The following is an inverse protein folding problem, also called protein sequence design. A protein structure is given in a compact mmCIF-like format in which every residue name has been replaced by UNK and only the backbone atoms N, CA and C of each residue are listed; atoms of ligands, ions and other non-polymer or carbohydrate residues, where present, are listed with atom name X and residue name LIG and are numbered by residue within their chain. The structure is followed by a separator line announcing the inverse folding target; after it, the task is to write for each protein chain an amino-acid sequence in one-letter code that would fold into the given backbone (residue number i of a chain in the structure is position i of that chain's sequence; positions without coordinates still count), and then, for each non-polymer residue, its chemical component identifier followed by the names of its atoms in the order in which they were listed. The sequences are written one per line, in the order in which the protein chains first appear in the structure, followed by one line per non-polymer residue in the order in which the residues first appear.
data_IF_889119111234
#
_entry.id   IF_889119111234
#
_cell.length_a   1.000
_cell.length_b   1.000
_cell.length_c   1.000
_cell.angle_alpha   90.00
_cell.angle_beta   90.00
_cell.angle_gamma   90.00
#
_symmetry.space_group_name_H-M   'P 1'
#
loop_
_entity.id
_entity.type
_entity.pdbx_description
1 polymer ?
#
# COMPACT_ATOMS: atom_id res chain seq x y z
N UNK A 1 35.17 14.62 -20.67
CA UNK A 1 34.66 14.37 -19.90
C UNK A 1 33.56 13.86 -18.88
N UNK A 2 34.19 12.62 -18.20
CA UNK A 2 33.33 11.56 -17.66
C UNK A 2 32.53 12.21 -16.93
N UNK A 3 31.34 11.94 -17.02
CA UNK A 3 29.92 12.37 -15.93
C UNK A 3 30.27 12.46 -14.63
N UNK A 4 30.62 12.70 -13.71
CA UNK A 4 31.22 12.82 -12.08
C UNK A 4 30.25 12.57 -11.09
N UNK A 5 28.64 11.82 -11.82
CA UNK A 5 28.09 11.57 -11.55
C UNK A 5 27.37 9.90 -11.82
N UNK A 6 28.25 9.80 -12.55
CA UNK A 6 27.92 8.22 -12.97
C UNK A 6 28.30 7.28 -12.36
N UNK A 7 28.94 7.56 -10.94
CA UNK A 7 29.06 6.40 -9.87
C UNK A 7 28.00 6.42 -8.38
N UNK A 8 27.38 5.64 -8.58
CA UNK A 8 26.53 5.39 -7.21
C UNK A 8 25.24 6.38 -7.33
N UNK A 9 23.89 6.21 -7.32
CA UNK A 9 22.58 6.27 -6.45
C UNK A 9 22.74 5.47 -5.37
N UNK A 10 23.08 6.12 -4.48
CA UNK A 10 22.76 5.17 -2.76
C UNK A 10 21.61 4.48 -2.77
N UNK A 11 21.54 3.18 -2.61
CA UNK A 11 20.23 2.60 -1.85
C UNK A 11 19.27 3.55 -1.50
N UNK A 12 18.82 3.72 -1.86
CA UNK A 12 16.83 4.80 -0.93
C UNK A 12 16.37 3.61 -0.47
N UNK A 13 15.60 4.15 1.00
CA UNK A 13 14.21 2.82 1.44
C UNK A 13 13.63 3.59 0.08
N UNK A 14 12.67 2.33 -0.44
CA UNK A 14 11.55 2.73 -1.60
C UNK A 14 11.01 1.31 -0.82
N UNK A 15 9.74 1.59 -1.43
CA UNK A 15 8.40 0.42 -1.55
C UNK A 15 7.87 0.34 -2.95
N UNK A 16 7.27 -0.79 -3.39
CA UNK A 16 6.86 -1.04 -4.54
C UNK A 16 5.28 -1.29 -3.81
N UNK A 17 4.51 -1.65 -4.78
CA UNK A 17 3.10 -2.55 -4.38
C UNK A 17 3.54 -4.21 -4.82
N UNK A 18 3.69 -5.25 -3.68
CA UNK A 18 3.99 -6.75 -4.57
C UNK A 18 2.49 -6.84 -5.53
N UNK A 19 1.66 -6.25 -4.59
CA UNK A 19 -0.25 -7.10 -4.85
C UNK A 19 -0.81 -5.37 -4.53
N UNK A 20 -1.66 -4.87 -5.77
CA UNK A 20 -3.12 -4.29 -5.29
C UNK A 20 -4.49 -4.83 -6.11
N UNK A 21 -5.20 -4.44 -4.93
CA UNK A 21 -6.54 -4.66 -5.85
C UNK A 21 -6.57 -3.48 -7.09
N UNK A 22 -7.66 -4.44 -7.96
CA UNK A 22 -8.08 -3.41 -8.90
C UNK A 22 -8.74 -2.67 -8.54
N UNK A 23 -10.18 -2.72 -7.80
CA UNK A 23 -10.98 -1.79 -7.41
C UNK A 23 -11.11 -1.50 -6.58
N UNK A 24 -12.05 -1.10 -5.84
CA UNK A 24 -12.49 -0.49 -3.93
C UNK A 24 -14.04 -0.89 -4.62
N UNK A 25 -14.44 -1.80 -3.69
CA UNK A 25 -16.18 -1.72 -3.88
C UNK A 25 -16.80 -1.71 -2.42
N UNK A 26 -17.67 -0.66 -2.39
CA UNK A 26 -18.48 -0.06 -0.91
C UNK A 26 -18.46 -1.22 0.28
N UNK A 27 -19.04 -1.43 0.93
CA UNK A 27 -18.73 -2.95 2.19
C UNK A 27 -17.68 -3.83 2.06
N UNK A 28 -16.84 -3.73 0.89
CA UNK A 28 -16.05 -4.88 0.70
C UNK A 28 -14.64 -5.08 0.96
N UNK A 29 -13.62 -5.88 1.83
CA UNK A 29 -12.19 -5.30 1.92
C UNK A 29 -11.80 -5.36 0.85
N UNK A 30 -10.73 -4.41 0.99
CA UNK A 30 -10.26 -4.33 -0.26
C UNK A 30 -8.21 -4.24 0.07
N UNK A 31 -7.88 -5.31 -0.63
CA UNK A 31 -6.46 -6.08 0.04
C UNK A 31 -4.95 -5.23 -0.58
N UNK A 32 -4.25 -4.58 0.02
CA UNK A 32 -2.86 -4.72 -1.08
C UNK A 32 -1.65 -4.97 0.37
N UNK A 33 -0.51 -4.91 -0.57
CA UNK A 33 0.32 -5.49 0.14
C UNK A 33 2.01 -4.38 -0.72
N UNK A 34 2.70 -4.41 -0.25
CA UNK A 34 4.11 -3.58 0.09
C UNK A 34 5.02 -3.82 0.17
N UNK A 35 6.23 -4.73 -0.64
CA UNK A 35 7.66 -4.97 -0.22
C UNK A 35 8.63 -3.51 -0.71
N UNK A 36 10.00 -3.85 -0.10
CA UNK A 36 10.77 -3.23 -0.27
C UNK A 36 11.32 -3.21 -1.86
N UNK A 37 11.41 -1.81 -2.57
CA UNK A 37 12.60 -1.60 -3.78
C UNK A 37 13.52 -1.16 -3.60
N UNK A 38 14.29 -1.08 -2.33
CA UNK A 38 15.51 -0.46 -1.64
C UNK A 38 16.02 -1.57 -1.14
N UNK A 39 16.96 -0.31 -0.09
CA UNK A 39 17.69 -0.98 1.39
C UNK A 39 16.37 -0.57 2.39
N UNK A 40 17.04 -1.46 3.61
CA UNK A 40 16.39 -2.07 4.87
C UNK A 40 15.85 -0.46 5.40
N UNK A 41 14.81 -0.31 6.25
CA UNK A 41 14.43 0.66 7.72
C UNK A 41 14.14 0.06 8.31
N UNK A 42 14.47 1.05 9.68
CA UNK A 42 13.77 0.46 11.08
C UNK A 42 12.47 1.67 11.68
N UNK A 43 12.86 2.60 10.54
CA UNK A 43 11.96 4.03 11.01
C UNK A 43 10.22 3.72 10.77
N UNK A 44 9.73 2.81 10.19
CA UNK A 44 8.05 2.48 9.87
C UNK A 44 7.78 2.85 8.94
N UNK A 45 7.02 3.09 8.20
CA UNK A 45 6.03 3.85 7.01
C UNK A 45 4.07 4.42 7.78
N UNK A 46 3.98 4.53 6.58
CA UNK A 46 2.77 5.55 6.91
C UNK A 46 1.69 5.04 5.20
N UNK A 47 0.76 4.69 5.80
CA UNK A 47 -0.33 4.47 4.86
C UNK A 47 -1.29 5.51 5.05
N UNK A 48 -2.06 6.13 3.48
CA UNK A 48 -2.59 6.76 3.05
C UNK A 48 -3.42 6.83 2.39
N UNK A 49 -4.89 7.23 2.29
CA UNK A 49 -5.82 7.43 1.38
C UNK A 49 -6.16 8.90 1.27
N UNK A 50 -6.58 9.34 -0.16
CA UNK A 50 -6.63 11.07 -0.31
C UNK A 50 -7.29 10.82 -1.72
N UNK A 51 -7.88 12.08 -2.33
CA UNK A 51 -9.47 12.06 -3.20
C UNK A 51 -10.30 13.05 -3.09
N UNK A 52 -11.27 13.59 -4.19
CA UNK A 52 -11.49 14.63 -3.67
C UNK A 52 -12.66 14.08 -2.59
N UNK A 53 -13.28 12.73 -3.82
CA UNK A 53 -14.00 11.96 -3.02
C UNK A 53 -14.07 11.83 -1.57
N UNK A 54 -12.72 11.35 -1.05
CA UNK A 54 -12.78 11.90 0.50
C UNK A 54 -12.38 13.20 0.89
N UNK A 55 -12.33 13.78 0.36
CA UNK A 55 -12.28 15.56 1.27
C UNK A 55 -13.54 15.58 1.25
N UNK A 56 -14.70 15.58 -0.01
CA UNK A 56 -16.05 16.19 0.31
C UNK A 56 -16.88 14.92 1.33
N UNK A 57 -16.30 13.74 2.21
CA UNK A 57 -16.68 12.87 2.52
C UNK A 57 -17.56 11.47 2.02
N UNK A 58 -17.54 11.65 0.55
CA UNK A 58 -18.54 10.39 -0.26
C UNK A 58 -17.89 9.34 0.43
N UNK A 59 -16.52 9.28 0.12
CA UNK A 59 -15.64 8.35 0.54
C UNK A 59 -15.23 8.12 1.65
N UNK A 60 -15.74 6.82 2.46
CA UNK A 60 -15.05 6.86 3.85
C UNK A 60 -14.74 5.50 4.10
N UNK A 61 -13.66 5.38 4.45
CA UNK A 61 -13.17 4.14 5.25
C UNK A 61 -13.20 3.05 7.06
N UNK A 62 -13.66 2.19 6.55
CA UNK A 62 -12.91 1.68 8.09
C UNK A 62 -11.67 1.20 8.42
N UNK A 63 -11.58 0.62 10.04
CA UNK A 63 -10.03 0.63 10.06
C UNK A 63 -8.91 -0.35 8.82
N UNK A 64 -7.95 0.22 9.36
CA UNK A 64 -7.28 -0.62 8.26
C UNK A 64 -5.75 -1.77 9.18
N UNK A 65 -6.36 -3.33 8.58
CA UNK A 65 -5.90 -4.14 9.50
C UNK A 65 -4.18 -4.27 8.67
N UNK A 66 -3.82 -4.96 9.34
CA UNK A 66 -2.16 -5.48 8.88
C UNK A 66 -1.55 -6.99 9.27
N UNK A 67 -1.30 -7.34 8.75
CA UNK A 67 -0.38 -9.02 9.60
C UNK A 67 0.69 -8.76 10.17
N UNK A 68 0.72 -9.43 11.38
CA UNK A 68 1.78 -9.16 12.11
C UNK A 68 2.54 -10.45 12.23
N UNK A 69 4.04 -10.78 12.03
CA UNK A 69 4.29 -11.97 12.34
C UNK A 69 5.07 -11.78 13.64
N UNK A 70 4.95 -12.84 14.66
CA UNK A 70 5.65 -12.99 15.43
C UNK A 70 6.14 -14.16 15.51
N UNK A 71 7.59 -14.69 15.48
CA UNK A 71 7.91 -15.91 15.65
C UNK A 71 7.17 -16.86 14.75
N UNK A 72 6.58 -16.56 13.37
CA UNK A 72 6.47 -17.59 12.73
C UNK A 72 4.40 -17.90 12.90
N UNK A 73 4.08 -16.53 14.35
CA UNK A 73 2.83 -16.81 14.16
C UNK A 73 2.30 -15.18 13.30
N UNK A 74 1.27 -15.49 12.40
CA UNK A 74 0.38 -14.48 12.14
C UNK A 74 -0.81 -13.99 12.39
N UNK A 75 -0.25 -12.63 13.05
CA UNK A 75 -2.46 -12.21 13.62
C UNK A 75 -2.77 -11.11 12.59
N UNK A 76 -3.53 -10.99 12.64
CA UNK A 76 -4.46 -9.92 12.42
C UNK A 76 -4.74 -8.46 13.31
N UNK A 77 -3.74 -7.67 13.03
CA UNK A 77 -4.24 -6.47 13.89
C UNK A 77 -4.80 -5.28 13.32
N UNK A 78 -5.90 -4.75 14.28
CA UNK A 78 -6.76 -3.61 13.76
C UNK A 78 -5.58 -2.66 14.19
N UNK A 79 -5.73 -1.46 13.57
CA UNK A 79 -5.15 0.13 13.20
C UNK A 79 -6.15 0.87 13.22
N UNK A 80 -5.56 2.02 13.96
CA UNK A 80 -6.63 3.31 13.77
C UNK A 80 -6.17 3.85 12.09
N UNK A 81 -7.37 4.12 11.39
CA UNK A 81 -7.23 4.73 10.36
C UNK A 81 -7.62 5.79 10.14
N UNK A 82 -7.49 6.96 10.93
CA UNK A 82 -7.80 8.66 11.23
C UNK A 82 -7.91 9.19 10.07
N UNK A 83 -9.49 10.24 9.68
CA UNK A 83 -9.23 11.35 9.22
C UNK A 83 -8.56 12.25 9.04
N UNK A 84 -7.81 12.61 9.34
CA UNK A 84 -7.09 14.26 9.37
C UNK A 84 -6.78 15.38 8.63
N UNK A 85 -7.15 16.45 8.75
CA UNK A 85 -7.33 17.53 7.93
C UNK A 85 -5.83 18.12 7.70
N UNK A 86 -5.53 18.87 6.33
CA UNK A 86 -4.34 19.37 6.15
C UNK A 86 -4.48 20.78 6.45
N UNK A 87 -3.49 21.45 7.06
CA UNK A 87 -3.07 22.83 6.19
C UNK A 87 -4.13 23.37 5.52
N UNK A 88 -4.35 22.94 4.25
CA UNK A 88 -4.89 23.48 2.90
C UNK A 88 -6.61 23.45 3.11
N UNK A 89 -6.79 22.85 4.28
CA UNK A 89 -8.30 22.52 4.07
C UNK A 89 -8.52 20.90 3.80
N UNK A 90 -7.88 20.08 3.27
CA UNK A 90 -7.63 18.76 2.27
C UNK A 90 -7.63 18.10 3.18
N UNK A 91 -8.94 16.63 3.35
CA UNK A 91 -8.59 15.56 4.08
C UNK A 91 -8.01 14.49 3.45
N UNK A 92 -7.34 13.59 4.06
CA UNK A 92 -6.46 12.19 4.11
C UNK A 92 -6.87 11.34 5.14
N UNK A 93 -6.83 10.32 5.06
CA UNK A 93 -7.15 8.87 5.69
C UNK A 93 -5.23 8.51 5.97
N UNK A 94 -5.02 8.43 7.54
CA UNK A 94 -4.10 8.11 7.59
C UNK A 94 -3.52 6.91 8.73
N UNK A 95 -3.11 6.07 8.44
CA UNK A 95 -2.54 4.98 9.75
C UNK A 95 -0.50 5.10 9.39
N UNK A 96 -0.71 5.27 10.53
CA UNK A 96 0.92 5.44 10.98
C UNK A 96 1.31 4.32 11.87
N UNK A 97 2.73 3.59 10.88
CA UNK A 97 3.05 2.86 11.86
C UNK A 97 5.34 3.01 12.07
N UNK A 98 4.94 2.82 13.25
CA UNK A 98 6.39 3.39 13.30
C UNK A 98 7.11 1.97 13.93
N UNK A 99 6.77 0.89 13.62
CA UNK A 99 7.29 -0.60 14.62
C UNK A 99 7.63 -1.55 13.04
N UNK A 100 7.07 -1.23 12.22
CA UNK A 100 7.16 -2.23 10.97
C UNK A 100 8.53 -2.11 10.77
N UNK A 101 8.98 -3.25 10.29
CA UNK A 101 10.74 -2.69 9.76
C UNK A 101 10.27 -3.08 8.27
N UNK A 102 10.95 -2.20 7.19
CA UNK A 102 11.29 -2.25 5.74
C UNK A 102 12.49 -3.17 5.59
N UNK A 103 12.11 -4.34 4.84
CA UNK A 103 13.35 -5.12 4.83
C UNK A 103 13.86 -4.69 3.61
N UNK A 104 15.20 -5.53 3.76
CA UNK A 104 16.23 -4.69 1.97
C UNK A 104 15.44 -6.07 1.08
N UNK A 105 15.46 -5.14 -0.11
CA UNK A 105 15.22 -5.94 -1.37
C UNK A 105 16.55 -7.37 -1.84
N UNK A 106 16.10 -8.61 -1.50
CA UNK A 106 17.22 -9.79 -2.19
C UNK A 106 16.91 -9.26 -3.85
N UNK A 107 18.06 -9.16 -4.50
CA UNK A 107 18.59 -8.94 -5.64
C UNK A 107 19.24 -10.44 -6.18
N UNK A 108 19.49 -11.01 -4.92
CA UNK A 108 20.52 -12.41 -5.34
C UNK A 108 20.12 -13.17 -5.67
N UNK A 109 19.00 -13.24 -5.75
CA UNK A 109 17.47 -14.45 -6.82
C UNK A 109 17.24 -14.33 -7.68
N UNK A 110 17.53 -13.12 -8.61
CA UNK A 110 16.60 -12.96 -10.08
C UNK A 110 17.21 -13.89 -10.98
N UNK A 111 18.02 -14.62 -10.57
CA UNK A 111 18.72 -15.51 -12.14
C UNK A 111 18.99 -16.56 -11.65
N UNK A 112 18.27 -17.44 -10.69
CA UNK A 112 18.07 -19.04 -9.78
C UNK A 112 17.05 -19.66 -9.85
N UNK A 113 17.06 -20.59 -9.69
CA UNK A 113 15.24 -20.93 -9.35
C UNK A 113 15.52 -20.85 -7.94
N UNK A 114 14.11 -20.33 -7.08
CA UNK A 114 13.79 -20.37 -6.14
C UNK A 114 13.83 -21.24 -5.11
N UNK A 115 14.41 -21.80 -4.12
CA UNK A 115 14.06 -22.88 -2.89
C UNK A 115 12.63 -22.41 -2.32
N UNK A 116 11.80 -23.40 -1.79
CA UNK A 116 10.91 -23.14 -0.99
C UNK A 116 11.21 -22.33 0.32
N UNK A 117 11.95 -22.24 1.12
CA UNK A 117 12.33 -21.25 1.93
C UNK A 117 12.47 -19.91 1.53
N UNK A 118 13.01 -19.94 0.03
CA UNK A 118 13.25 -18.33 -0.39
C UNK A 118 11.80 -18.02 -0.78
N UNK A 119 11.24 -18.70 -1.22
CA UNK A 119 9.83 -18.32 -1.67
C UNK A 119 8.96 -17.67 -0.28
N UNK A 120 9.20 -18.75 0.60
CA UNK A 120 8.46 -18.39 1.95
C UNK A 120 9.09 -17.27 2.81
N UNK A 121 10.24 -16.96 2.97
CA UNK A 121 11.14 -15.76 2.74
C UNK A 121 10.54 -14.82 2.25
N UNK A 122 10.42 -14.34 0.80
CA UNK A 122 9.86 -13.10 0.09
C UNK A 122 8.32 -13.24 0.77
N UNK A 123 7.36 -13.73 0.43
CA UNK A 123 5.76 -13.89 1.39
C UNK A 123 6.11 -13.36 2.75
N UNK A 124 7.32 -13.33 3.53
CA UNK A 124 7.69 -12.65 4.86
C UNK A 124 7.78 -11.53 4.72
N UNK A 125 8.47 -10.75 3.49
CA UNK A 125 9.48 -9.75 3.86
C UNK A 125 7.95 -8.52 2.82
N UNK A 126 6.89 -9.05 2.27
CA UNK A 126 5.98 -8.28 2.22
C UNK A 126 4.83 -7.87 3.06
N UNK A 127 4.16 -6.62 3.47
CA UNK A 127 3.75 -6.02 4.59
C UNK A 127 2.37 -5.63 3.74
N UNK A 128 1.43 -6.61 4.12
CA UNK A 128 -0.07 -6.93 3.61
C UNK A 128 -0.91 -5.80 4.41
N UNK A 129 -1.61 -5.25 3.67
CA UNK A 129 -2.62 -4.68 4.60
C UNK A 129 -3.94 -4.74 3.83
N UNK A 130 -5.14 -4.31 4.59
CA UNK A 130 -6.50 -4.38 4.42
C UNK A 130 -7.39 -3.18 5.07
N UNK A 131 -8.07 -2.56 3.23
CA UNK A 131 -9.21 -1.56 4.60
C UNK A 131 -10.61 -1.94 3.96
N UNK A 132 -11.40 -1.23 4.60
CA UNK A 132 -13.28 -1.29 3.45
C UNK A 132 -13.37 -0.26 3.54
N UNK A 133 -13.63 -0.24 2.30
CA UNK A 133 -14.36 1.47 1.94
C UNK A 133 -16.01 1.71 2.25
N UNK A 134 -16.19 3.10 2.10
CA UNK A 134 -18.05 2.89 2.10
C UNK A 134 -18.17 4.17 1.25
N UNK A 135 -19.06 3.89 0.22
CA UNK A 135 -19.40 4.74 -0.75
C UNK A 135 -20.90 4.24 -1.48
N UNK A 136 -21.73 5.20 -1.59
CA UNK A 136 -23.36 5.12 -2.05
C UNK A 136 -23.35 5.88 -3.24
N UNK A 137 -22.63 6.05 -4.06
CA UNK A 137 -23.04 7.17 -5.19
C UNK A 137 -23.25 6.03 -6.30
N UNK A 138 -23.71 6.82 -7.31
CA UNK A 138 -23.84 5.88 -8.75
C UNK A 138 -22.48 5.85 -9.86
N UNK A 139 -21.56 7.05 -9.31
CA UNK A 139 -20.61 7.48 -9.96
C UNK A 139 -19.19 6.29 -9.44
N UNK A 140 -18.26 6.43 -10.28
CA UNK A 140 -17.19 5.87 -10.19
C UNK A 140 -15.62 6.55 -9.77
N UNK A 141 -15.79 7.71 -8.48
CA UNK A 141 -14.94 8.03 -8.34
C UNK A 141 -13.32 7.74 -7.60
N UNK A 142 -12.48 8.51 -8.16
CA UNK A 142 -10.87 7.93 -7.78
C UNK A 142 -10.39 8.39 -6.63
N UNK A 143 -9.56 7.85 -5.64
CA UNK A 143 -8.70 7.87 -4.79
C UNK A 143 -7.75 7.28 -5.13
N UNK A 144 -6.38 7.74 -4.30
CA UNK A 144 -4.73 7.88 -4.28
C UNK A 144 -4.55 7.16 -3.38
N UNK A 145 -3.98 6.00 -3.10
CA UNK A 145 -3.59 5.27 -2.10
C UNK A 145 -2.35 5.28 -2.08
N UNK A 146 -1.91 5.73 -1.21
CA UNK A 146 -0.13 5.81 -1.10
C UNK A 146 0.49 4.95 0.37
N UNK A 147 1.44 4.03 0.11
CA UNK A 147 2.75 4.08 1.37
C UNK A 147 3.54 4.62 0.99
N UNK A 148 4.19 5.49 2.07
CA UNK A 148 5.63 5.61 1.96
C UNK A 148 6.69 5.60 3.24
N UNK A 149 7.63 5.19 3.05
CA UNK A 149 8.28 5.11 4.28
C UNK A 149 8.99 6.37 5.13
N UNK A 150 8.84 6.41 5.98
CA UNK A 150 9.10 7.87 7.32
C UNK A 150 10.42 8.42 6.55
N UNK A 151 11.46 7.59 6.22
CA UNK A 151 13.14 7.69 5.70
C UNK A 151 13.04 8.41 4.63
N UNK A 152 11.74 8.25 3.87
CA UNK A 152 12.26 8.75 2.68
C UNK A 152 10.56 8.94 1.80
N UNK A 153 9.69 9.71 2.09
CA UNK A 153 8.26 10.07 1.94
C UNK A 153 7.98 10.45 0.39
N UNK A 154 9.13 11.14 -0.11
CA UNK A 154 8.67 11.79 -1.30
C UNK A 154 9.06 10.49 -2.69
N UNK A 155 9.94 9.96 -2.51
CA UNK A 155 10.74 9.37 -3.48
C UNK A 155 10.57 7.74 -3.44
N UNK A 156 10.48 7.54 -2.12
CA UNK A 156 10.37 6.28 -1.43
C UNK A 156 9.36 5.59 -1.58
N UNK A 157 8.03 5.92 -2.12
CA UNK A 157 6.62 5.81 -1.79
C UNK A 157 6.18 4.89 -3.11
N UNK A 158 5.11 4.01 -2.95
CA UNK A 158 4.23 3.22 -3.72
C UNK A 158 2.95 4.13 -3.32
N UNK A 159 2.64 4.54 -5.04
CA UNK A 159 1.49 5.24 -5.02
C UNK A 159 0.39 4.44 -6.31
N UNK A 160 -0.35 4.33 -5.98
CA UNK A 160 -1.80 3.52 -7.08
C UNK A 160 -2.87 4.58 -6.98
N UNK A 161 -3.51 4.91 -8.47
CA UNK A 161 -4.84 5.40 -8.70
C UNK A 161 -5.96 4.22 -8.39
N UNK A 162 -6.71 4.56 -7.64
CA UNK A 162 -7.73 3.12 -7.15
C UNK A 162 -9.36 3.87 -7.99
N UNK A 163 -10.20 3.29 -8.24
CA UNK A 163 -11.53 3.61 -8.56
C UNK A 163 -12.36 2.93 -7.57
N UNK A 164 -13.54 3.86 -6.97
CA UNK A 164 -14.24 3.22 -5.86
C UNK A 164 -15.19 2.60 -7.01
N UNK A 165 -16.29 1.77 -6.11
CA UNK A 165 -17.57 1.97 -7.01
C UNK A 165 -18.63 1.38 -5.92
N UNK A 166 -19.84 1.29 -6.17
CA UNK A 166 -21.05 0.53 -5.08
C UNK A 166 -21.54 -0.42 -5.88
N UNK A 167 -21.08 -0.52 -7.04
CA UNK A 167 -21.62 -2.41 -7.95
C UNK A 167 -20.93 -2.90 -7.15
N UNK A 168 -21.25 -4.10 -6.64
CA UNK A 168 -21.17 -5.59 -6.18
C UNK A 168 -21.04 -6.62 -6.83
N UNK A 169 -21.46 -6.15 -8.47
CA UNK A 169 -21.66 -7.25 -9.29
C UNK A 169 -20.73 -6.96 -10.43
N UNK A 170 -19.45 -5.93 -10.19
CA UNK A 170 -18.67 -5.17 -10.81
C UNK A 170 -17.69 -6.46 -11.62
N UNK A 171 -17.07 -7.06 -11.24
CA UNK A 171 -16.94 -7.94 -11.97
C UNK A 171 -17.30 -9.08 -13.13
N UNK A 172 -18.35 -9.75 -12.62
CA UNK A 172 -19.55 -10.36 -13.91
C UNK A 172 -19.50 -9.45 -14.87
N UNK A 173 -19.99 -7.79 -14.38
CA UNK A 173 -19.98 -7.29 -15.73
C UNK A 173 -19.20 -6.93 -16.62
N UNK A 174 -17.80 -7.06 -15.79
CA UNK A 174 -16.72 -6.92 -16.39
C UNK A 174 -16.16 -8.21 -17.71
N UNK A 175 -16.99 -9.44 -16.78
CA UNK A 175 -16.34 -11.04 -17.87
C UNK A 175 -17.35 -11.06 -18.84
N UNK A 176 -19.30 -10.20 -18.40
CA UNK A 176 -20.03 -10.55 -19.43
C UNK A 176 -19.82 -9.72 -20.91
N UNK A 177 -18.79 -8.66 -21.27
CA UNK A 177 -18.57 -7.57 -22.19
C UNK A 177 -17.02 -8.35 -22.79
N UNK A 178 -17.01 -9.86 -22.42
CA UNK A 178 -15.94 -10.21 -23.70
C UNK A 178 -16.67 -11.25 -24.51
#
# INVERSE_FOLDING_TARGET
MKNPFAGLKKKQVKLQFSTCGEIMIDGLPFAFGVESAGKASDKGLCVSISGEAVNDGRVTFSNLEYYENHGGKITLVKHGFSLVTKKDGKKIYQAKFTKIPIAEKDTSVLFRKLTEEEVVQRLNCEIAFKVTPHFSGEDTPEVMLTVYPYENMLTGSAVQWLKVTSDKDYFLHKYSNK
#
